data_IF_049653711368
#
_entry.id   IF_049653711368
#
_cell.length_a   1.000
_cell.length_b   1.000
_cell.length_c   1.000
_cell.angle_alpha   90.00
_cell.angle_beta   90.00
_cell.angle_gamma   90.00
#
_symmetry.space_group_name_H-M   'P 1'
#
loop_
_entity.id
_entity.type
_entity.pdbx_description
1 polymer ?
#
# COMPACT_ATOMS: atom_id res chain seq x y z
N UNK A 1 10.15 -4.10 18.15
CA UNK A 1 10.45 -2.63 17.19
C UNK A 1 9.74 -3.66 15.81
N UNK A 2 7.98 -3.05 15.96
CA UNK A 2 7.61 -3.46 14.49
C UNK A 2 8.54 -3.79 13.58
N UNK A 3 8.07 -4.91 12.09
CA UNK A 3 8.74 -5.48 10.90
C UNK A 3 8.29 -4.03 10.20
N UNK A 4 7.37 -3.28 10.37
CA UNK A 4 7.04 -2.19 9.37
C UNK A 4 8.23 -1.03 9.98
N UNK A 5 8.40 -0.67 11.14
CA UNK A 5 8.56 0.50 11.08
C UNK A 5 10.52 -0.06 10.64
N UNK A 6 10.75 -1.68 10.19
CA UNK A 6 12.00 -1.99 10.04
C UNK A 6 11.92 -1.74 8.70
N UNK A 7 11.11 -1.98 8.03
CA UNK A 7 10.86 -2.03 6.54
C UNK A 7 11.27 -0.44 6.21
N UNK A 8 10.09 0.83 6.64
CA UNK A 8 10.22 1.94 6.90
C UNK A 8 11.77 2.70 6.89
N UNK A 9 12.54 2.59 8.15
CA UNK A 9 14.01 2.92 8.41
C UNK A 9 14.78 2.58 7.18
N UNK A 10 14.90 1.05 7.02
CA UNK A 10 15.94 0.64 5.66
C UNK A 10 15.39 1.67 4.86
N UNK A 11 14.02 1.51 4.18
CA UNK A 11 13.66 2.69 2.86
C UNK A 11 14.32 4.16 3.25
N UNK A 12 14.20 4.62 4.18
CA UNK A 12 14.45 5.93 4.46
C UNK A 12 16.21 6.05 3.71
N UNK A 13 16.68 4.82 4.40
CA UNK A 13 18.06 5.03 4.30
C UNK A 13 18.51 5.12 3.17
N UNK A 14 17.96 3.91 3.02
CA UNK A 14 18.50 3.74 1.07
C UNK A 14 18.03 4.62 -0.05
N UNK A 15 16.91 5.43 0.45
CA UNK A 15 16.54 6.70 -0.65
C UNK A 15 17.87 7.70 -0.41
N UNK A 16 18.38 8.00 1.22
CA UNK A 16 19.07 9.16 0.89
C UNK A 16 20.69 8.73 0.49
N UNK A 17 20.95 7.04 0.44
CA UNK A 17 22.18 6.78 -0.87
C UNK A 17 21.82 7.22 -2.03
N UNK A 18 20.58 7.29 -2.61
CA UNK A 18 20.55 7.62 -3.69
C UNK A 18 20.93 9.08 -3.88
N UNK A 19 21.37 9.84 -3.21
CA UNK A 19 22.13 11.08 -3.54
C UNK A 19 23.81 10.59 -3.73
N UNK A 20 23.91 11.19 -5.43
CA UNK A 20 25.08 11.11 -5.92
C UNK A 20 25.50 9.99 -6.98
N UNK A 21 24.68 9.47 -7.07
CA UNK A 21 24.20 8.28 -8.04
C UNK A 21 23.73 8.63 -9.55
N UNK A 22 24.63 7.71 -10.55
CA UNK A 22 23.83 8.49 -11.84
C UNK A 22 22.82 7.56 -11.79
N UNK A 23 21.61 8.42 -13.11
CA UNK A 23 20.16 7.69 -13.40
C UNK A 23 20.22 6.46 -13.40
N UNK A 24 21.17 5.92 -13.85
CA UNK A 24 20.87 4.51 -14.42
C UNK A 24 21.12 3.67 -13.07
N UNK A 25 22.33 3.68 -12.17
CA UNK A 25 22.12 3.16 -11.05
C UNK A 25 21.08 2.96 -10.26
N UNK A 26 20.44 4.10 -9.98
CA UNK A 26 18.96 4.65 -9.19
C UNK A 26 18.15 3.58 -9.53
N UNK A 27 17.58 3.61 -10.98
CA UNK A 27 17.16 3.05 -11.65
C UNK A 27 17.12 1.56 -11.48
N UNK A 28 18.80 0.70 -11.80
CA UNK A 28 18.65 -0.22 -11.30
C UNK A 28 18.75 -0.85 -10.02
N UNK A 29 18.68 0.11 -8.79
CA UNK A 29 18.82 -0.45 -7.53
C UNK A 29 17.28 -0.10 -6.99
N UNK A 30 16.42 1.01 -7.98
CA UNK A 30 14.79 0.81 -7.59
C UNK A 30 14.52 -0.39 -7.90
N UNK A 31 14.67 -1.42 -9.18
CA UNK A 31 14.03 -2.24 -10.15
C UNK A 31 14.54 -3.57 -8.51
N UNK A 32 15.86 -3.63 -7.84
CA UNK A 32 16.28 -4.87 -7.72
C UNK A 32 15.24 -4.69 -6.06
N UNK A 33 15.24 -3.33 -5.93
CA UNK A 33 14.67 -3.42 -4.74
C UNK A 33 13.57 -3.37 -4.54
N UNK A 34 12.32 -3.18 -5.44
CA UNK A 34 11.16 -3.37 -5.59
C UNK A 34 11.06 -4.96 -5.71
N UNK A 35 11.62 -6.09 -6.56
CA UNK A 35 11.54 -7.39 -6.86
C UNK A 35 12.31 -8.39 -5.42
N UNK A 36 12.87 -7.39 -4.97
CA UNK A 36 12.90 -8.07 -3.37
C UNK A 36 11.77 -8.41 -2.67
N UNK A 37 11.18 -6.81 -2.37
CA UNK A 37 9.79 -6.73 -1.72
C UNK A 37 9.10 -7.41 -2.13
N UNK A 38 8.56 -7.56 -3.48
CA UNK A 38 7.67 -7.96 -3.87
C UNK A 38 7.93 -9.77 -3.60
N UNK A 39 9.40 -10.53 -3.63
CA UNK A 39 9.20 -11.81 -3.44
C UNK A 39 8.91 -11.95 -1.54
N UNK A 40 9.71 -11.23 -0.74
CA UNK A 40 9.26 -11.40 0.40
C UNK A 40 7.90 -11.15 0.93
N UNK A 41 7.08 -10.10 0.27
CA UNK A 41 5.40 -9.97 0.07
C UNK A 41 4.88 -10.85 0.21
N UNK A 42 5.13 -11.70 -1.36
CA UNK A 42 4.63 -13.21 -1.77
C UNK A 42 4.87 -14.11 -0.56
N UNK A 43 6.14 -14.49 -0.09
CA UNK A 43 6.37 -15.19 0.86
C UNK A 43 6.02 -15.17 2.59
N UNK A 44 5.65 -14.21 2.58
CA UNK A 44 4.50 -13.51 4.08
C UNK A 44 3.28 -14.24 3.61
N UNK A 45 2.49 -13.65 2.34
CA UNK A 45 1.28 -14.24 2.46
C UNK A 45 1.05 -15.50 2.49
N UNK A 46 1.95 -16.69 1.75
CA UNK A 46 1.76 -17.76 1.41
C UNK A 46 2.34 -18.60 3.03
N UNK A 47 2.49 -17.68 3.94
CA UNK A 47 2.82 -18.16 5.48
C UNK A 47 1.52 -17.62 5.84
N UNK A 48 0.97 -16.24 5.84
CA UNK A 48 -0.16 -15.55 6.93
C UNK A 48 -1.46 -16.67 5.69
N UNK A 49 -1.54 -17.58 4.79
CA UNK A 49 -2.50 -18.20 4.14
C UNK A 49 -2.60 -19.66 5.04
N UNK A 50 -1.47 -20.17 5.58
CA UNK A 50 -1.02 -21.24 6.48
C UNK A 50 -1.56 -21.04 7.84
N UNK A 51 -1.38 -19.75 8.68
CA UNK A 51 -1.91 -19.34 9.77
C UNK A 51 -3.92 -19.54 9.33
N UNK A 52 -4.39 -19.20 8.65
CA UNK A 52 -5.73 -19.03 8.21
C UNK A 52 -6.37 -20.32 7.83
N UNK A 53 -5.23 -21.48 7.33
CA UNK A 53 -5.87 -23.10 7.34
C UNK A 53 -5.69 -22.98 8.78
N UNK A 54 -4.85 -23.36 9.67
CA UNK A 54 -4.54 -23.76 10.70
C UNK A 54 -6.24 -22.80 12.25
N UNK A 55 -6.09 -21.32 11.69
CA UNK A 55 -7.59 -20.74 12.15
C UNK A 55 -8.67 -22.16 11.61
N UNK A 56 -9.04 -22.14 10.70
CA UNK A 56 -9.83 -23.16 9.79
C UNK A 56 -9.77 -24.44 11.00
N UNK A 57 -8.98 -24.98 11.09
CA UNK A 57 -8.98 -26.49 11.73
C UNK A 57 -9.23 -26.59 13.00
N UNK A 58 -8.71 -25.10 13.85
CA UNK A 58 -9.32 -25.42 15.32
C UNK A 58 -10.55 -25.08 15.13
N UNK A 59 -11.28 -24.08 14.74
CA UNK A 59 -12.66 -23.70 14.42
C UNK A 59 -13.36 -25.07 14.13
N UNK A 60 -13.27 -25.85 13.69
CA UNK A 60 -13.83 -26.97 13.46
C UNK A 60 -13.68 -28.01 13.80
N UNK A 61 -12.47 -28.26 15.03
CA UNK A 61 -12.44 -29.02 16.13
C UNK A 61 -13.16 -28.10 17.77
N UNK A 62 -13.25 -26.91 17.50
CA UNK A 62 -14.31 -25.89 18.82
C UNK A 62 -13.29 -25.69 19.63
N UNK A 63 -11.81 -25.60 19.21
CA UNK A 63 -11.07 -24.62 19.58
C UNK A 63 -10.38 -23.35 19.58
N UNK A 64 -11.70 -22.74 19.93
CA UNK A 64 -11.75 -21.22 19.66
C UNK A 64 -10.75 -20.32 19.63
N UNK A 65 -10.07 -20.47 21.26
CA UNK A 65 -8.75 -19.51 21.63
C UNK A 65 -7.66 -20.03 20.80
N UNK A 66 -7.40 -21.28 20.07
CA UNK A 66 -6.09 -21.70 19.42
C UNK A 66 -6.63 -20.76 17.74
N UNK A 67 -7.79 -21.13 17.44
CA UNK A 67 -8.22 -20.66 16.39
C UNK A 67 -7.71 -18.78 16.16
N UNK A 68 -8.18 -18.45 17.03
CA UNK A 68 -8.26 -16.53 17.42
C UNK A 68 -6.56 -16.46 17.56
N UNK A 69 -5.34 -17.08 18.27
CA UNK A 69 -4.74 -16.82 17.83
C UNK A 69 -3.92 -16.76 16.49
N UNK A 70 -4.34 -18.02 16.25
CA UNK A 70 -3.80 -18.12 14.98
C UNK A 70 -4.03 -17.01 13.41
N UNK A 71 -5.12 -16.76 13.93
CA UNK A 71 -5.97 -15.54 13.17
C UNK A 71 -5.66 -14.23 13.41
N UNK A 72 -4.76 -13.85 14.46
CA UNK A 72 -3.54 -12.46 15.37
C UNK A 72 -2.59 -13.07 14.30
N UNK A 73 -1.42 -14.37 14.17
CA UNK A 73 -0.87 -14.12 13.38
C UNK A 73 -0.90 -14.11 11.85
N UNK A 74 -2.11 -14.65 11.71
CA UNK A 74 -2.71 -14.31 10.18
C UNK A 74 -2.23 -13.12 9.99
N UNK A 75 -3.43 -12.30 10.75
CA UNK A 75 -3.76 -10.89 10.24
C UNK A 75 -2.10 -9.82 10.56
N UNK A 76 -0.91 -10.51 11.29
CA UNK A 76 0.04 -10.13 11.42
C UNK A 76 1.03 -9.97 10.29
N UNK A 77 0.84 -11.40 9.68
CA UNK A 77 1.96 -11.58 8.51
C UNK A 77 1.44 -11.63 7.62
N UNK A 78 -0.18 -10.67 7.09
CA UNK A 78 -0.75 -10.50 6.26
C UNK A 78 -0.35 -9.10 6.15
N UNK A 79 -0.38 -8.08 7.39
CA UNK A 79 -0.06 -6.75 7.27
C UNK A 79 1.35 -6.40 7.03
N UNK A 80 2.55 -7.27 7.00
CA UNK A 80 3.55 -7.12 7.01
C UNK A 80 3.86 -7.38 5.03
N UNK A 81 3.04 -8.29 5.14
CA UNK A 81 3.39 -8.77 3.09
C UNK A 81 2.76 -7.46 2.50
N UNK A 82 1.52 -6.82 3.03
CA UNK A 82 0.97 -5.53 2.18
C UNK A 82 2.05 -4.61 2.37
N UNK A 83 2.55 -4.14 3.09
CA UNK A 83 3.85 -3.52 3.58
C UNK A 83 4.76 -3.67 2.61
N UNK A 84 5.08 -4.54 2.32
CA UNK A 84 6.44 -5.20 1.67
C UNK A 84 5.72 -5.08 0.10
N UNK A 85 4.46 -4.77 -0.19
CA UNK A 85 4.09 -4.24 -1.55
C UNK A 85 3.66 -3.50 -1.86
N UNK A 86 3.19 -2.20 -0.55
CA UNK A 86 2.85 -0.99 -1.20
C UNK A 86 4.97 -0.29 -1.01
N UNK A 87 5.45 -1.07 -0.34
CA UNK A 87 7.14 -0.23 -0.78
C UNK A 87 7.46 -0.40 -1.41
N UNK A 88 7.23 -1.99 -2.48
CA UNK A 88 7.72 -1.78 -3.77
C UNK A 88 7.02 -1.52 -4.95
N UNK A 89 5.94 -0.93 -4.43
CA UNK A 89 5.48 0.70 -5.72
C UNK A 89 5.93 2.04 -5.44
N UNK A 90 6.32 1.96 -4.09
CA UNK A 90 6.95 3.61 -3.95
C UNK A 90 7.90 3.24 -4.76
N UNK A 91 9.41 2.07 -4.73
CA UNK A 91 9.95 2.39 -5.51
C UNK A 91 10.18 1.94 -7.21
N UNK A 92 8.90 1.68 -7.60
CA UNK A 92 8.30 1.60 -8.89
C UNK A 92 8.32 2.95 -8.98
N UNK A 93 7.24 3.62 -8.34
CA UNK A 93 7.25 5.47 -8.63
C UNK A 93 8.01 6.15 -8.54
N UNK A 94 9.46 6.09 -7.63
CA UNK A 94 9.91 6.93 -7.50
C UNK A 94 11.32 6.47 -9.01
N UNK A 95 11.66 5.17 -9.25
CA UNK A 95 12.43 4.70 -10.74
C UNK A 95 11.29 5.47 -11.82
N UNK A 96 10.00 5.29 -12.05
CA UNK A 96 9.23 6.33 -13.40
C UNK A 96 9.61 7.77 -12.90
N UNK A 97 9.32 8.51 -11.69
CA UNK A 97 9.69 9.95 -11.69
C UNK A 97 11.09 9.90 -11.91
N UNK A 98 12.21 9.75 -11.57
CA UNK A 98 13.55 9.08 -11.82
C UNK A 98 13.63 9.85 -13.39
N UNK A 99 13.41 8.39 -14.45
CA UNK A 99 13.40 8.23 -15.55
C UNK A 99 12.71 9.43 -16.06
N UNK A 100 11.79 10.60 -15.65
CA UNK A 100 11.34 11.44 -16.37
C UNK A 100 11.85 12.97 -16.16
N UNK A 101 12.92 12.47 -15.19
CA UNK A 101 13.34 14.15 -14.21
C UNK A 101 14.25 14.39 -15.47
N UNK A 102 14.13 15.79 -15.45
CA UNK A 102 14.96 16.52 -16.51
C UNK A 102 16.45 17.04 -16.26
N UNK A 103 16.31 16.65 -14.96
CA UNK A 103 18.24 17.09 -14.37
C UNK A 103 18.33 16.17 -13.20
N UNK A 104 19.50 15.98 -12.84
CA UNK A 104 19.92 15.07 -11.49
C UNK A 104 19.64 16.26 -10.56
N UNK A 105 19.24 17.74 -10.80
CA UNK A 105 18.96 18.79 -9.31
C UNK A 105 17.19 17.80 -9.11
N UNK A 106 16.41 17.60 -10.54
CA UNK A 106 15.17 17.11 -9.68
C UNK A 106 15.47 15.40 -8.87
N UNK A 107 16.08 15.17 -9.89
CA UNK A 107 16.76 13.25 -9.05
C UNK A 107 16.83 13.35 -7.77
N UNK A 108 17.83 14.33 -7.29
CA UNK A 108 17.81 14.77 -5.86
C UNK A 108 17.12 15.83 -4.71
N UNK A 109 15.98 16.28 -5.28
CA UNK A 109 14.91 16.91 -4.87
C UNK A 109 13.65 15.76 -4.50
N UNK A 110 13.63 14.88 -5.45
CA UNK A 110 12.20 13.51 -5.70
C UNK A 110 12.96 12.76 -4.13
N UNK A 111 14.42 12.57 -4.21
CA UNK A 111 15.28 11.73 -3.13
C UNK A 111 14.92 12.40 -1.66
N UNK A 112 15.01 13.82 -1.34
CA UNK A 112 14.99 15.09 -0.56
C UNK A 112 13.82 14.67 0.11
N UNK A 113 12.62 14.55 -0.87
CA UNK A 113 11.26 14.60 -0.46
C UNK A 113 10.81 13.11 -0.08
N UNK A 114 11.61 12.56 -0.50
CA UNK A 114 10.71 10.59 -0.05
C UNK A 114 11.43 10.29 1.16
N UNK A 115 12.71 10.87 1.78
CA UNK A 115 13.14 10.28 2.20
C UNK A 115 12.91 11.17 3.90
N UNK A 116 12.80 12.70 3.74
CA UNK A 116 12.43 13.42 4.68
C UNK A 116 10.79 12.89 5.35
N UNK A 117 9.75 12.84 4.24
CA UNK A 117 8.68 11.72 4.85
C UNK A 117 8.45 11.09 5.46
N UNK A 118 9.80 9.82 5.02
CA UNK A 118 9.91 8.81 5.78
C UNK A 118 10.41 8.40 6.45
N UNK A 119 11.12 9.94 6.96
CA UNK A 119 11.43 10.38 8.30
C UNK A 119 10.30 10.38 9.62
N UNK A 120 9.31 11.60 8.62
CA UNK A 120 8.17 11.86 9.89
C UNK A 120 7.57 10.68 10.13
N UNK A 121 6.97 9.98 9.33
CA UNK A 121 6.19 8.77 9.32
C UNK A 121 6.78 7.32 10.58
N UNK A 122 8.08 7.72 10.36
CA UNK A 122 8.88 6.80 11.23
C UNK A 122 8.60 6.88 12.72
N UNK A 123 8.41 8.62 13.11
CA UNK A 123 8.09 9.34 14.03
C UNK A 123 6.47 8.92 14.62
N UNK A 124 5.42 8.67 13.75
CA UNK A 124 4.29 8.64 14.47
C UNK A 124 3.66 7.43 13.64
N UNK A 125 4.42 6.24 13.24
CA UNK A 125 3.96 4.80 12.94
C UNK A 125 4.04 4.25 14.63
N UNK A 126 2.42 3.61 14.86
CA UNK A 126 2.19 2.84 15.96
C UNK A 126 3.11 0.94 15.80
N UNK A 127 2.65 1.00 16.92
CA UNK A 127 3.68 -0.26 16.74
C UNK A 127 2.73 -1.53 16.86
N UNK A 128 1.16 -1.28 16.69
CA UNK A 128 0.95 -2.26 15.79
C UNK A 128 0.45 -2.69 14.75
N UNK A 129 0.65 -3.52 13.74
CA UNK A 129 0.67 -3.50 12.22
C UNK A 129 0.04 -3.38 11.38
N UNK A 130 -1.65 -3.52 11.79
CA UNK A 130 -2.67 -3.31 11.04
C UNK A 130 -2.72 -1.78 10.82
N UNK A 131 -2.74 -0.71 11.93
CA UNK A 131 -2.85 0.25 12.17
C UNK A 131 -1.67 0.96 11.30
N UNK A 132 -0.03 0.40 11.65
CA UNK A 132 0.82 1.15 10.70
C UNK A 132 0.79 0.78 8.94
N UNK A 133 0.33 -0.14 8.96
CA UNK A 133 -0.42 -0.66 7.69
C UNK A 133 -0.71 0.49 6.84
N UNK A 134 -2.04 1.06 7.32
CA UNK A 134 -2.93 2.00 6.93
C UNK A 134 -2.01 3.56 7.27
N UNK A 135 -1.43 3.74 8.16
CA UNK A 135 -0.60 5.00 7.90
C UNK A 135 0.36 4.87 6.91
N UNK A 136 1.35 3.60 6.72
CA UNK A 136 2.23 3.68 5.55
C UNK A 136 1.25 3.96 4.26
N UNK A 137 0.37 3.44 4.24
CA UNK A 137 -0.53 3.73 2.38
C UNK A 137 -0.95 5.14 2.48
N UNK A 138 -1.53 5.63 3.26
CA UNK A 138 -1.77 6.94 3.04
C UNK A 138 -0.03 8.21 3.02
N UNK A 139 0.84 7.48 3.47
CA UNK A 139 1.55 8.47 3.48
C UNK A 139 2.71 8.46 1.96
N UNK A 140 2.73 6.77 1.86
CA UNK A 140 2.89 6.88 0.12
C UNK A 140 1.95 7.24 -0.84
N UNK A 141 0.83 7.19 -0.95
CA UNK A 141 -0.23 8.37 -1.64
C UNK A 141 -0.09 9.72 -1.61
N UNK A 142 0.11 10.37 -0.32
CA UNK A 142 0.71 12.11 0.08
C UNK A 142 2.08 12.00 -0.43
N UNK A 143 2.99 11.24 -0.85
CA UNK A 143 4.09 11.10 -1.68
C UNK A 143 4.12 11.04 -3.34
N UNK A 144 3.00 10.35 -3.68
CA UNK A 144 3.25 10.29 -5.12
C UNK A 144 2.40 11.70 -5.48
N UNK A 145 1.10 11.84 -4.77
CA UNK A 145 0.61 13.38 -5.31
C UNK A 145 1.66 14.47 -4.66
N UNK A 146 3.12 14.39 -3.83
CA UNK A 146 3.96 15.39 -4.11
C UNK A 146 5.19 15.81 -4.98
N UNK A 147 5.05 13.98 -5.21
CA UNK A 147 6.29 13.96 -6.63
C UNK A 147 5.53 14.10 -7.90
N UNK A 148 4.59 14.03 -7.88
CA UNK A 148 3.77 14.53 -9.52
C UNK A 148 3.92 16.12 -9.91
N UNK A 149 4.03 16.41 -8.65
CA UNK A 149 4.05 17.85 -8.70
C UNK A 149 5.04 18.87 -8.99
N UNK A 150 6.35 17.62 -8.95
CA UNK A 150 8.18 18.11 -9.58
C UNK A 150 8.10 17.70 -11.39
N UNK A 151 7.24 17.01 -11.51
CA UNK A 151 7.11 16.18 -13.22
C UNK A 151 6.26 16.63 -13.70
N UNK A 152 5.21 17.50 -13.32
CA UNK A 152 4.03 17.89 -14.41
C UNK A 152 4.61 18.68 -15.56
N UNK A 153 5.76 19.66 -15.28
CA UNK A 153 6.43 20.34 -16.11
C UNK A 153 6.75 19.93 -17.66
N UNK A 154 6.61 18.28 -17.56
CA UNK A 154 7.32 17.69 -18.54
C UNK A 154 6.83 16.61 -19.41
N UNK A 155 5.46 16.68 -19.04
CA UNK A 155 4.54 15.58 -19.78
C UNK A 155 3.82 16.18 -20.45
N UNK A 156 4.19 16.10 -22.09
CA UNK A 156 3.43 16.76 -23.20
C UNK A 156 1.59 16.47 -22.94
N UNK A 157 0.27 17.82 -22.89
CA UNK A 157 -1.13 17.30 -22.66
C UNK A 157 -0.92 16.48 -23.60
N UNK A 158 -0.40 15.82 -24.82
CA UNK A 158 -0.97 15.08 -25.51
C UNK A 158 -1.27 13.26 -24.88
N UNK A 159 -0.14 13.41 -23.57
CA UNK A 159 -0.24 12.20 -23.13
C UNK A 159 -0.95 12.02 -22.12
N UNK A 160 -1.37 12.81 -21.23
CA UNK A 160 -2.15 13.08 -20.33
C UNK A 160 -3.40 12.77 -20.83
N UNK A 161 -3.46 13.37 -22.25
CA UNK A 161 -5.26 13.04 -22.98
C UNK A 161 -5.17 11.82 -23.30
N UNK A 162 -4.22 11.01 -23.58
CA UNK A 162 -4.06 9.74 -23.82
C UNK A 162 -4.66 8.80 -22.89
N UNK A 163 -3.81 8.97 -21.82
CA UNK A 163 -4.10 8.15 -20.42
C UNK A 163 -5.75 8.62 -19.73
N UNK A 164 -6.06 9.83 -19.69
CA UNK A 164 -7.52 9.67 -19.80
C UNK A 164 -8.33 8.72 -20.46
N UNK A 165 -8.06 8.96 -21.53
CA UNK A 165 -9.15 8.61 -22.99
C UNK A 165 -9.03 6.74 -22.63
N UNK A 166 -7.51 5.97 -22.26
CA UNK A 166 -7.88 4.81 -21.72
C UNK A 166 -8.46 4.16 -20.73
N UNK A 167 -8.16 5.41 -19.60
CA UNK A 167 -8.80 5.40 -18.65
C UNK A 167 -10.58 5.58 -18.24
N UNK A 168 -11.09 6.24 -19.18
CA UNK A 168 -12.53 5.92 -19.84
C UNK A 168 -12.71 5.08 -20.35
N UNK A 169 -12.01 4.34 -21.16
CA UNK A 169 -12.27 3.42 -22.03
C UNK A 169 -12.26 2.00 -20.76
N UNK A 170 -11.51 1.75 -19.95
CA UNK A 170 -11.79 0.68 -19.58
C UNK A 170 -12.61 0.92 -18.06
N UNK A 171 -13.18 1.87 -17.73
CA UNK A 171 -14.19 2.36 -16.76
C UNK A 171 -15.55 2.56 -17.51
N UNK A 172 -15.66 2.10 -18.95
CA UNK A 172 -16.74 2.41 -19.57
C UNK A 172 -17.15 1.20 -20.24
N UNK A 173 -16.03 0.11 -20.46
CA UNK A 173 -16.08 -1.15 -20.71
C UNK A 173 -15.88 -1.92 -19.22
N UNK A 174 -15.82 -1.92 -18.00
CA UNK A 174 -16.01 -2.64 -17.30
C UNK A 174 -17.66 -2.09 -16.47
N UNK A 175 -18.55 -1.03 -16.71
CA UNK A 175 -19.75 -0.37 -17.00
C UNK A 175 -20.70 -1.74 -18.02
N UNK A 176 -20.22 -2.16 -18.84
CA UNK A 176 -21.18 -3.13 -19.83
C UNK A 176 -21.25 -4.61 -19.13
N UNK A 177 -20.00 -4.53 -17.74
CA UNK A 177 -20.29 -6.54 -17.58
C UNK A 177 -21.33 -6.64 -16.23
N UNK A 178 -21.29 -5.01 -15.59
CA UNK A 178 -22.11 -5.16 -14.27
C UNK A 178 -23.61 -4.56 -14.52
N UNK A 179 -24.44 -4.42 -15.32
CA UNK A 179 -25.98 -3.88 -15.04
C UNK A 179 -26.64 -5.09 -14.15
N UNK A 180 -27.62 -5.28 -12.85
CA UNK A 180 -28.98 -4.92 -13.54
C UNK A 180 -29.28 -3.75 -12.29
N UNK A 181 -29.94 -2.76 -13.07
CA UNK A 181 -31.08 -1.91 -12.76
C UNK A 181 -31.20 -2.00 -10.90
N UNK A 182 -31.43 -0.39 -10.61
CA UNK A 182 -32.50 0.24 -10.24
C UNK A 182 -31.98 1.46 -9.69
N UNK A 183 -32.31 2.47 -10.63
CA UNK A 183 -32.52 3.83 -10.07
C UNK A 183 -33.59 4.26 -9.46
N UNK A 184 -34.03 5.29 -8.48
CA UNK A 184 -33.25 6.48 -8.85
C UNK A 184 -33.30 7.73 -7.68
N UNK A 185 -33.18 8.70 -7.68
CA UNK A 185 -32.98 10.35 -7.32
C UNK A 185 -32.16 10.67 -5.66
N UNK A 186 -31.28 11.46 -5.65
CA UNK A 186 -31.61 12.16 -4.56
C UNK A 186 -29.84 13.28 -4.64
N UNK A 187 -30.15 14.86 -5.87
CA UNK A 187 -29.82 15.99 -5.24
C UNK A 187 -28.74 16.51 -4.29
N UNK A 188 -27.47 17.15 -4.33
CA UNK A 188 -27.47 18.07 -4.16
C UNK A 188 -25.65 18.36 -4.01
N UNK A 189 -25.34 19.53 -4.07
CA UNK A 189 -23.30 19.45 -3.88
C UNK A 189 -23.52 20.42 -2.52
N UNK A 190 -22.39 19.53 -2.07
CA UNK A 190 -22.01 20.23 -0.48
C UNK A 190 -20.15 20.22 -0.88
N UNK A 191 -19.55 21.00 -1.11
CA UNK A 191 -18.15 21.04 -0.60
C UNK A 191 -17.73 20.95 0.58
N UNK A 192 -17.17 20.01 1.12
CA UNK A 192 -16.34 20.81 2.61
C UNK A 192 -15.54 19.49 3.16
N UNK A 193 -14.33 19.33 3.49
CA UNK A 193 -14.12 18.51 4.75
C UNK A 193 -13.30 17.45 3.92
N UNK A 194 -11.98 17.57 3.81
CA UNK A 194 -11.01 16.61 3.85
C UNK A 194 -10.38 16.17 5.57
N UNK A 195 -11.33 15.27 5.92
CA UNK A 195 -11.33 14.70 7.09
C UNK A 195 -12.16 13.52 6.99
N UNK A 196 -11.94 12.50 6.12
CA UNK A 196 -12.22 11.54 6.14
C UNK A 196 -11.25 10.30 6.78
N UNK A 197 -10.75 10.08 8.41
CA UNK A 197 -9.83 9.65 8.90
C UNK A 197 -10.45 8.19 8.56
N UNK A 198 -9.84 7.74 7.44
CA UNK A 198 -10.01 5.95 7.21
C UNK A 198 -9.56 5.83 8.82
N UNK A 199 -11.01 5.05 9.68
CA UNK A 199 -11.03 4.60 10.65
C UNK A 199 -9.95 3.07 10.41
N UNK A 200 -8.92 3.43 10.53
CA UNK A 200 -7.77 2.35 10.81
C UNK A 200 -8.44 0.82 11.43
N UNK A 201 -9.14 0.11 10.92
CA UNK A 201 -9.58 -1.25 11.48
C UNK A 201 -8.67 -1.62 12.42
N UNK A 202 -9.15 -2.09 13.88
CA UNK A 202 -8.10 -2.53 14.99
C UNK A 202 -7.73 -3.50 14.42
N UNK A 203 -6.43 -4.27 14.10
CA UNK A 203 -5.92 -5.48 14.58
C UNK A 203 -7.31 -6.48 15.16
N UNK A 204 -7.92 -6.06 16.30
CA UNK A 204 -8.78 -6.86 17.09
C UNK A 204 -10.52 -7.27 16.16
N UNK A 205 -10.41 -5.64 15.65
CA UNK A 205 -11.93 -5.52 14.51
C UNK A 205 -12.02 -6.74 13.19
N UNK A 206 -10.63 -6.84 12.63
CA UNK A 206 -9.83 -7.55 11.35
C UNK A 206 -10.28 -9.35 11.92
N UNK A 207 -9.52 -9.45 13.23
CA UNK A 207 -9.24 -10.97 13.90
C UNK A 207 -11.03 -11.61 14.13
N UNK A 208 -12.22 -10.72 14.43
CA UNK A 208 -13.05 -10.84 15.15
C UNK A 208 -13.92 -11.24 14.32
N UNK A 209 -14.21 -10.06 12.73
CA UNK A 209 -14.84 -10.14 11.70
C UNK A 209 -14.66 -11.80 11.31
N UNK A 210 -13.03 -12.05 11.14
CA UNK A 210 -12.23 -13.36 10.48
C UNK A 210 -13.11 -14.11 11.37
N UNK A 211 -12.99 -14.24 12.55
CA UNK A 211 -13.61 -15.60 12.93
C UNK A 211 -14.93 -15.79 13.06
N UNK A 212 -15.78 -14.81 13.19
CA UNK A 212 -17.57 -14.55 12.66
C UNK A 212 -17.34 -15.36 11.40
N UNK A 213 -16.45 -14.88 10.43
CA UNK A 213 -17.35 -15.65 8.90
C UNK A 213 -16.93 -16.80 9.21
N UNK A 214 -15.63 -17.39 9.76
CA UNK A 214 -15.26 -18.67 10.23
C UNK A 214 -16.48 -19.33 10.97
N UNK A 215 -16.61 -19.35 11.91
CA UNK A 215 -17.48 -20.21 12.83
C UNK A 215 -19.05 -20.39 12.04
N UNK A 216 -19.28 -18.86 11.46
CA UNK A 216 -20.60 -18.90 10.38
C UNK A 216 -20.09 -20.22 9.23
N UNK A 217 -19.17 -20.31 8.42
CA UNK A 217 -18.67 -21.57 7.80
C UNK A 217 -18.86 -22.95 8.07
N UNK A 218 -18.35 -22.91 9.43
CA UNK A 218 -18.16 -24.42 10.26
C UNK A 218 -19.78 -24.46 11.04
N UNK A 219 -20.51 -23.74 10.84
CA UNK A 219 -21.96 -24.13 12.22
C UNK A 219 -21.15 -24.01 13.35
N UNK A 220 -20.82 -23.46 14.06
CA UNK A 220 -20.50 -23.32 15.35
C UNK A 220 -20.96 -21.98 15.63
#
# INVERSE_FOLDING_TARGET
>A
MSAIKGLVRLTAALVKKLRGMSREEIIARCDGLKKQLELRGMSLLKQADKFHEEAVFYAKKKMLRAARASLEAWSEYKSEAESCIMMARLYDRIRLRVMRAASLRDITRISDLVAGELDKLLGELPNDPVSARYMLEGAIEALDNMMAHYTESVVAPEVAAEVERELEAITAGRAEVESPTLAPEGEGPGAMGLEEKAKAKSKKEEVEEELEKIKAMVGV
#
